data_IF_438406465449
#
_entry.id   IF_438406465449
#
_cell.length_a   1.000
_cell.length_b   1.000
_cell.length_c   1.000
_cell.angle_alpha   90.00
_cell.angle_beta   90.00
_cell.angle_gamma   90.00
#
_symmetry.space_group_name_H-M   'P 1'
#
loop_
_entity.id
_entity.type
_entity.pdbx_description
1 polymer ?
#
# COMPACT_ATOMS: atom_id res chain seq x y z
N UNK A 1 -18.26 14.17 -8.26
CA UNK A 1 -16.51 15.64 -8.54
C UNK A 1 -17.46 16.22 -7.08
N UNK A 2 -17.99 17.65 -7.45
CA UNK A 2 -18.43 18.16 -6.71
C UNK A 2 -18.94 17.62 -4.97
N UNK A 3 -20.04 16.89 -4.88
CA UNK A 3 -20.61 15.98 -3.64
C UNK A 3 -19.46 14.67 -3.23
N UNK A 4 -18.67 14.71 -3.74
CA UNK A 4 -17.51 13.97 -3.18
C UNK A 4 -16.68 15.18 -2.46
N UNK A 5 -15.64 16.23 -3.01
CA UNK A 5 -15.44 17.38 -2.56
C UNK A 5 -15.72 17.97 -1.47
N UNK A 6 -17.39 17.76 -1.40
CA UNK A 6 -18.23 18.39 -0.29
C UNK A 6 -18.02 17.25 1.25
N UNK A 7 -18.11 16.38 0.83
CA UNK A 7 -18.04 15.29 2.01
C UNK A 7 -16.60 15.29 2.31
N UNK A 8 -15.26 15.45 1.90
CA UNK A 8 -13.97 15.55 1.66
C UNK A 8 -13.79 16.92 2.66
N UNK A 9 -14.29 17.43 2.77
CA UNK A 9 -14.08 18.73 4.04
C UNK A 9 -12.65 19.41 3.88
N UNK A 10 -12.54 19.59 5.10
CA UNK A 10 -11.27 19.88 5.21
C UNK A 10 -10.28 19.19 5.56
N UNK A 11 -10.57 18.11 5.30
CA UNK A 11 -9.72 16.77 5.77
C UNK A 11 -8.04 17.38 4.80
N UNK A 12 -6.96 16.83 5.54
CA UNK A 12 -5.59 17.22 5.38
C UNK A 12 -5.22 16.16 4.59
N UNK A 13 -5.62 14.46 4.84
CA UNK A 13 -5.15 13.38 4.90
C UNK A 13 -6.44 12.77 4.46
N UNK A 14 -6.42 12.38 2.81
CA UNK A 14 -7.50 12.01 2.10
C UNK A 14 -6.99 10.34 1.49
N UNK A 15 -7.47 9.44 2.06
CA UNK A 15 -7.70 8.03 1.79
C UNK A 15 -8.41 7.63 0.76
N UNK A 16 -8.01 7.39 -0.92
CA UNK A 16 -9.13 6.81 -1.69
C UNK A 16 -8.69 5.24 -1.93
N UNK A 17 -9.66 4.83 -1.54
CA UNK A 17 -9.98 3.06 -1.75
C UNK A 17 -9.96 2.38 -3.20
N UNK A 18 -10.13 1.02 -3.01
CA UNK A 18 -10.48 0.33 -4.02
C UNK A 18 -10.80 -1.02 -3.87
N UNK A 19 -11.55 -1.93 -4.06
CA UNK A 19 -12.00 -3.12 -3.53
C UNK A 19 -10.78 -4.36 -4.28
N UNK A 20 -10.33 -4.34 -5.01
CA UNK A 20 -9.14 -4.79 -5.69
C UNK A 20 -8.42 -4.02 -7.13
N UNK A 21 -6.80 -4.38 -7.05
CA UNK A 21 -6.17 -3.90 -7.68
C UNK A 21 -6.84 -4.42 -9.26
N UNK A 22 -5.85 -3.77 -10.28
CA UNK A 22 -6.20 -3.28 -11.59
C UNK A 22 -7.74 -3.51 -12.24
N UNK A 23 -8.59 -2.39 -11.80
CA UNK A 23 -9.83 -2.49 -11.88
C UNK A 23 -9.88 -0.86 -12.66
N UNK A 24 -10.47 -1.12 -13.90
CA UNK A 24 -10.48 0.19 -14.88
C UNK A 24 -11.33 1.33 -14.28
N UNK A 25 -12.47 0.85 -13.92
CA UNK A 25 -13.38 2.34 -13.42
C UNK A 25 -13.13 3.01 -12.11
N UNK A 26 -12.38 2.22 -11.01
CA UNK A 26 -11.41 2.33 -9.66
C UNK A 26 -10.38 3.31 -10.07
N UNK A 27 -9.35 2.94 -10.85
CA UNK A 27 -8.60 3.79 -11.59
C UNK A 27 -8.54 5.01 -12.44
N UNK A 28 -9.67 5.03 -13.12
CA UNK A 28 -10.28 5.90 -13.67
C UNK A 28 -11.09 7.35 -12.98
N UNK A 29 -11.85 6.85 -11.76
CA UNK A 29 -12.35 7.41 -10.77
C UNK A 29 -11.20 7.78 -9.56
N UNK A 30 -10.02 7.54 -9.08
CA UNK A 30 -8.94 7.71 -8.45
C UNK A 30 -8.00 8.94 -9.01
N UNK A 31 -8.11 8.90 -10.65
CA UNK A 31 -7.19 9.71 -11.25
C UNK A 31 -8.30 10.90 -11.22
N UNK A 32 -9.24 11.10 -11.26
CA UNK A 32 -10.27 12.16 -12.06
C UNK A 32 -10.09 13.09 -10.34
N UNK A 33 -10.22 11.99 -9.18
CA UNK A 33 -9.99 12.11 -8.28
C UNK A 33 -9.12 13.52 -7.67
N UNK A 34 -7.93 12.31 -7.93
CA UNK A 34 -6.34 12.93 -7.88
C UNK A 34 -6.09 14.42 -8.58
N UNK A 35 -6.92 14.91 -9.72
CA UNK A 35 -6.60 15.82 -10.61
C UNK A 35 -7.39 16.92 -9.92
N UNK A 36 -8.86 16.45 -9.18
CA UNK A 36 -9.41 18.05 -9.02
C UNK A 36 -8.97 17.60 -7.40
N UNK A 37 -8.25 17.35 -6.69
CA UNK A 37 -7.92 17.55 -5.45
C UNK A 37 -6.73 18.22 -5.31
N UNK A 38 -6.01 18.05 -6.74
CA UNK A 38 -4.44 18.99 -7.02
C UNK A 38 -4.81 20.03 -7.18
N UNK A 39 -5.98 20.20 -8.24
CA UNK A 39 -6.08 21.46 -9.07
C UNK A 39 -7.05 22.63 -8.46
N UNK A 40 -7.86 21.90 -7.47
CA UNK A 40 -8.81 22.66 -6.76
C UNK A 40 -8.83 22.76 -5.26
N UNK A 41 -8.67 21.88 -4.88
CA UNK A 41 -8.58 21.70 -3.26
C UNK A 41 -7.14 21.56 -2.50
N UNK A 42 -5.89 22.39 -2.82
CA UNK A 42 -4.73 21.93 -2.77
C UNK A 42 -3.37 21.15 -2.23
N UNK A 43 -3.72 20.26 -2.66
CA UNK A 43 -3.22 18.62 -2.35
C UNK A 43 -1.82 18.52 -3.11
N UNK A 44 -1.08 18.36 -2.44
CA UNK A 44 0.60 18.55 -3.10
C UNK A 44 1.42 17.37 -2.71
N UNK A 45 0.89 15.97 -1.93
CA UNK A 45 1.59 14.82 -1.84
C UNK A 45 0.89 13.62 -2.42
N UNK A 46 1.14 12.96 -3.03
CA UNK A 46 0.47 11.44 -3.54
C UNK A 46 1.64 10.44 -2.66
N UNK A 47 0.88 9.86 -1.63
CA UNK A 47 1.30 8.20 -1.12
C UNK A 47 0.48 7.52 -1.94
N UNK A 48 1.59 6.54 -2.13
CA UNK A 48 0.88 5.62 -3.30
C UNK A 48 1.00 3.87 -2.52
N UNK A 49 0.00 2.99 -2.52
CA UNK A 49 0.41 1.56 -2.23
C UNK A 49 1.56 0.76 -2.90
N UNK A 50 2.66 1.05 -2.77
CA UNK A 50 3.78 0.81 -3.06
C UNK A 50 5.13 0.64 -2.26
N UNK A 51 5.86 0.34 -2.68
CA UNK A 51 7.65 0.63 -1.60
C UNK A 51 7.81 1.91 -2.04
N UNK A 52 8.08 2.06 -0.48
CA UNK A 52 9.28 3.49 -0.27
C UNK A 52 10.05 3.95 -0.46
N UNK A 53 11.28 2.99 -0.78
CA UNK A 53 12.61 3.08 -1.67
C UNK A 53 11.91 2.91 -2.61
N UNK A 54 11.51 2.64 -3.75
CA UNK A 54 10.83 2.40 -4.92
C UNK A 54 10.69 3.59 -5.72
N UNK A 55 9.58 4.27 -4.29
CA UNK A 55 9.08 5.52 -4.73
C UNK A 55 9.64 7.23 -5.08
N UNK A 56 11.21 6.88 -4.17
CA UNK A 56 12.32 7.53 -4.89
C UNK A 56 12.39 8.09 -6.32
N UNK A 57 12.11 6.90 -7.40
CA UNK A 57 12.55 6.89 -8.68
C UNK A 57 11.49 8.13 -9.24
N UNK A 58 10.04 7.65 -8.46
CA UNK A 58 8.47 8.30 -9.51
C UNK A 58 8.72 9.75 -9.31
N UNK A 59 9.59 10.04 -7.67
CA UNK A 59 9.43 11.67 -7.37
C UNK A 59 9.97 12.16 -7.97
N UNK A 60 11.55 11.84 -7.95
CA UNK A 60 12.88 12.53 -8.61
C UNK A 60 12.62 12.59 -10.32
N UNK A 61 11.68 11.82 -10.78
CA UNK A 61 11.01 11.72 -12.42
C UNK A 61 10.26 13.18 -11.88
N UNK A 62 8.94 13.05 -11.20
CA UNK A 62 8.00 13.98 -11.21
C UNK A 62 8.85 15.47 -11.63
N UNK A 63 10.32 15.79 -10.62
CA UNK A 63 10.53 17.06 -10.69
C UNK A 63 11.56 16.90 -11.83
N UNK A 64 11.82 16.60 -12.42
CA UNK A 64 12.54 16.94 -14.03
C UNK A 64 13.84 15.17 -14.31
N UNK A 65 13.28 14.46 -12.89
CA UNK A 65 15.01 13.58 -13.36
C UNK A 65 14.60 12.88 -14.55
N UNK A 66 15.31 11.78 -15.58
CA UNK A 66 15.32 11.45 -16.91
C UNK A 66 14.79 10.22 -16.61
N UNK A 67 14.54 9.92 -17.77
CA UNK A 67 13.77 8.23 -18.39
C UNK A 67 12.41 8.01 -18.42
N UNK A 68 12.16 7.55 -19.31
CA UNK A 68 10.97 7.08 -19.90
C UNK A 68 9.86 6.78 -18.66
N UNK A 69 8.35 6.91 -19.19
CA UNK A 69 7.64 6.70 -17.73
C UNK A 69 7.29 5.44 -17.67
N UNK A 70 7.77 4.40 -18.69
CA UNK A 70 7.29 2.97 -18.64
C UNK A 70 8.57 2.67 -17.61
N UNK A 71 9.79 3.05 -17.81
CA UNK A 71 10.59 2.15 -17.44
C UNK A 71 10.62 2.64 -15.41
N UNK A 72 10.26 4.24 -15.32
CA UNK A 72 10.14 4.75 -13.74
C UNK A 72 8.81 4.15 -13.32
N UNK A 73 7.59 3.45 -14.03
CA UNK A 73 6.95 3.15 -13.27
C UNK A 73 7.33 1.59 -13.30
N UNK A 74 7.77 0.92 -14.10
CA UNK A 74 7.78 -0.68 -13.72
C UNK A 74 8.84 -0.62 -12.15
N UNK A 75 9.92 0.46 -12.18
CA UNK A 75 11.28 0.28 -11.10
C UNK A 75 10.56 0.99 -10.56
N UNK A 76 9.66 1.93 -10.32
CA UNK A 76 9.42 2.80 -8.87
C UNK A 76 8.24 2.58 -8.38
N UNK A 77 7.24 1.17 -8.28
CA UNK A 77 6.08 0.90 -8.01
C UNK A 77 6.82 -0.50 -7.60
N UNK A 78 6.06 -1.03 -6.31
CA UNK A 78 5.90 -2.86 -5.95
C UNK A 78 4.88 -3.12 -6.47
N UNK A 79 4.76 -4.46 -6.33
CA UNK A 79 3.74 -5.87 -6.93
C UNK A 79 3.06 -5.00 -8.44
N UNK A 80 4.02 -4.74 -8.93
CA UNK A 80 3.39 -4.67 -10.52
C UNK A 80 2.54 -3.36 -10.78
N UNK A 81 2.28 -2.59 -9.59
CA UNK A 81 1.32 -1.41 -9.54
C UNK A 81 1.56 -0.58 -10.88
N UNK A 82 2.29 -0.06 -11.37
CA UNK A 82 3.00 1.06 -11.90
C UNK A 82 3.32 0.49 -13.76
N UNK A 83 2.70 -0.90 -14.19
CA UNK A 83 2.87 -1.55 -15.42
C UNK A 83 1.06 -0.94 -16.16
N UNK A 84 0.17 -0.45 -15.62
CA UNK A 84 -0.74 0.09 -16.45
C UNK A 84 -0.75 1.22 -16.99
N UNK A 85 -1.18 1.61 -18.17
CA UNK A 85 -1.39 2.97 -19.11
C UNK A 85 -1.68 3.87 -18.22
N UNK A 86 -3.04 3.86 -17.37
CA UNK A 86 -3.78 4.80 -16.49
C UNK A 86 -2.81 5.38 -15.33
N UNK A 87 -1.56 4.44 -14.94
CA UNK A 87 -0.59 4.81 -14.17
C UNK A 87 0.26 5.84 -14.87
N UNK A 88 0.59 5.27 -16.11
CA UNK A 88 1.33 6.07 -17.02
C UNK A 88 1.35 7.64 -17.09
N UNK A 89 -0.24 7.53 -17.21
CA UNK A 89 -1.15 9.03 -17.59
C UNK A 89 -0.81 9.29 -16.84
N UNK A 90 -1.40 8.76 -15.30
CA UNK A 90 -1.62 9.68 -13.81
C UNK A 90 0.20 10.47 -13.72
N UNK A 91 0.63 9.80 -13.92
CA UNK A 91 2.59 10.15 -13.79
C UNK A 91 2.89 11.13 -14.70
N UNK A 92 2.38 10.91 -15.79
CA UNK A 92 2.52 11.98 -16.90
C UNK A 92 1.69 13.37 -16.63
N UNK A 93 0.41 13.17 -16.56
CA UNK A 93 0.17 14.25 -15.95
C UNK A 93 0.49 15.31 -14.55
N UNK A 94 1.17 13.93 -13.49
CA UNK A 94 1.56 14.57 -12.38
C UNK A 94 2.95 15.95 -12.41
N UNK A 95 3.73 15.21 -13.85
CA UNK A 95 4.98 15.78 -14.16
C UNK A 95 5.10 17.08 -14.06
N UNK A 96 5.82 17.95 -13.44
CA UNK A 96 5.66 19.56 -13.15
C UNK A 96 4.79 20.09 -12.77
N UNK A 97 4.45 19.28 -12.25
CA UNK A 97 2.77 20.47 -11.40
C UNK A 97 3.16 20.76 -9.91
N UNK A 98 4.21 20.38 -9.30
CA UNK A 98 4.67 20.32 -8.65
C UNK A 98 4.13 19.19 -7.38
N UNK A 99 3.47 18.25 -7.12
CA UNK A 99 3.36 17.25 -6.87
C UNK A 99 4.61 16.19 -5.98
N UNK A 100 4.28 16.01 -4.86
CA UNK A 100 5.69 14.63 -4.41
C UNK A 100 5.05 13.52 -4.65
N UNK A 101 5.76 12.23 -4.73
CA UNK A 101 4.98 11.21 -4.78
C UNK A 101 6.63 10.27 -3.38
N UNK A 102 5.29 9.47 -3.01
CA UNK A 102 5.78 8.35 -2.08
C UNK A 102 5.16 7.52 -2.16
N UNK A 103 5.98 5.97 -2.14
CA UNK A 103 5.68 4.98 -1.62
C UNK A 103 5.35 4.74 -0.19
N UNK A 104 4.05 3.83 0.51
CA UNK A 104 3.87 4.12 1.57
C UNK A 104 4.23 3.04 2.21
N UNK A 105 4.21 1.51 1.52
CA UNK A 105 4.59 0.35 1.77
C UNK A 105 6.04 0.11 2.15
N UNK A 106 5.78 -0.99 2.79
CA UNK A 106 7.45 -2.09 2.91
C UNK A 106 7.92 -2.23 1.28
N UNK A 107 9.02 -2.33 1.24
CA UNK A 107 9.85 -2.51 0.30
C UNK A 107 9.67 -3.83 -0.59
N UNK A 108 10.35 -4.06 -1.90
CA UNK A 108 10.40 -4.91 -2.42
C UNK A 108 9.27 -6.28 -2.85
N UNK A 109 8.13 -4.97 -2.85
CA UNK A 109 6.96 -5.96 -2.55
C UNK A 109 6.74 -7.03 -1.49
N UNK A 110 6.81 -6.83 -0.43
CA UNK A 110 6.95 -7.00 1.03
C UNK A 110 7.55 -8.51 1.50
N UNK A 111 8.46 -8.52 0.15
CA UNK A 111 9.16 -9.80 0.16
C UNK A 111 10.86 -9.67 0.11
N UNK A 112 11.24 -8.32 0.02
CA UNK A 112 12.93 -7.98 0.12
C UNK A 112 13.43 -6.70 0.93
N UNK A 113 13.95 -6.62 2.09
CA UNK A 113 14.16 -5.06 2.76
C UNK A 113 15.20 -4.87 1.95
N UNK A 114 16.14 -5.28 0.86
CA UNK A 114 17.31 -4.88 0.07
C UNK A 114 16.95 -3.46 -0.67
N UNK A 115 15.88 -2.93 -1.07
CA UNK A 115 15.69 -1.49 -1.65
C UNK A 115 16.22 -0.60 -0.55
N UNK A 116 15.52 -0.49 0.32
CA UNK A 116 15.49 -0.12 1.37
C UNK A 116 17.34 -0.08 2.10
N UNK A 117 17.83 -1.08 2.14
CA UNK A 117 19.00 -1.67 2.89
C UNK A 117 19.97 -0.83 1.64
N UNK A 118 20.32 -0.68 0.40
CA UNK A 118 20.82 -0.30 -0.55
C UNK A 118 20.51 1.43 -0.70
N UNK A 119 19.79 1.69 -0.41
CA UNK A 119 19.26 3.37 -0.59
C UNK A 119 20.43 3.76 1.26
N UNK A 120 19.86 2.98 2.51
CA UNK A 120 20.33 3.27 3.04
C UNK A 120 22.13 3.23 3.23
N UNK A 121 22.95 2.35 2.78
CA UNK A 121 23.99 1.90 2.22
C UNK A 121 24.53 3.15 1.72
N UNK A 122 24.10 3.66 0.65
CA UNK A 122 24.63 4.76 -0.05
C UNK A 122 24.29 6.31 0.39
N UNK A 123 23.32 6.42 1.84
CA UNK A 123 24.11 7.56 2.52
C UNK A 123 24.82 7.15 4.00
N UNK A 124 24.65 6.06 4.05
CA UNK A 124 25.75 5.42 5.18
C UNK A 124 27.32 5.46 4.62
N UNK A 125 27.75 5.25 3.57
CA UNK A 125 29.13 5.38 2.69
C UNK A 125 29.21 7.11 2.91
N UNK A 126 28.37 7.73 2.45
CA UNK A 126 28.27 8.86 2.28
C UNK A 126 28.85 10.43 3.89
N UNK A 127 27.67 9.65 4.92
CA UNK A 127 27.67 10.28 6.05
C UNK A 127 28.65 9.48 6.57
N UNK A 128 28.59 8.21 6.67
CA UNK A 128 29.61 7.85 8.37
C UNK A 128 30.24 6.28 7.41
N UNK A 129 31.21 6.38 6.55
CA UNK A 129 31.76 4.74 6.02
C UNK A 129 32.61 4.14 6.61
N UNK A 130 32.88 4.48 7.84
CA UNK A 130 33.50 3.65 8.90
C UNK A 130 32.66 2.92 9.68
N UNK A 131 30.92 2.61 9.44
CA UNK A 131 29.98 1.95 9.87
C UNK A 131 29.14 0.97 8.77
N UNK A 132 29.50 0.96 7.72
CA UNK A 132 29.07 0.64 5.87
C UNK A 132 28.78 -0.75 6.61
N UNK A 133 29.53 -1.44 7.36
CA UNK A 133 29.86 -2.71 7.43
C UNK A 133 28.30 -3.19 8.83
N UNK A 134 27.87 -2.26 8.87
CA UNK A 134 25.96 -2.70 9.36
C UNK A 134 25.07 -3.14 8.51
N UNK A 135 25.58 -2.34 7.20
CA UNK A 135 24.27 -2.23 6.18
C UNK A 135 24.61 -3.28 5.25
N UNK A 136 26.10 -3.60 5.23
CA UNK A 136 26.56 -4.96 4.59
C UNK A 136 26.27 -6.47 5.48
N UNK A 137 26.45 -6.20 6.96
CA UNK A 137 25.91 -7.38 7.63
C UNK A 137 24.23 -7.99 7.42
N UNK A 138 23.74 -6.64 7.82
CA UNK A 138 22.26 -6.58 7.45
C UNK A 138 21.80 -7.39 5.74
N UNK A 139 22.40 -6.96 4.90
CA UNK A 139 22.30 -7.41 3.53
C UNK A 139 22.41 -9.11 3.59
N UNK A 140 23.78 -9.37 4.24
CA UNK A 140 24.61 -11.15 4.03
C UNK A 140 23.25 -11.91 4.33
N UNK A 141 22.36 -11.47 5.72
CA UNK A 141 21.59 -11.62 6.70
C UNK A 141 20.60 -12.03 6.10
N UNK A 142 20.07 -10.81 5.38
CA UNK A 142 18.56 -11.37 4.71
C UNK A 142 18.64 -11.76 3.22
N UNK A 143 19.68 -12.47 2.75
CA UNK A 143 19.68 -12.57 1.29
C UNK A 143 19.23 -13.83 1.22
N UNK A 144 19.31 -14.58 2.14
CA UNK A 144 18.51 -15.80 1.91
C UNK A 144 16.67 -15.89 1.70
N UNK A 145 16.15 -15.05 2.30
CA UNK A 145 14.75 -15.03 1.84
C UNK A 145 14.58 -13.57 0.90
N UNK A 146 15.55 -13.08 0.37
CA UNK A 146 14.89 -11.52 -0.23
C UNK A 146 14.94 -12.25 -1.51
N UNK A 147 13.22 -11.94 -1.48
CA UNK A 147 12.76 -11.79 -2.99
C UNK A 147 11.94 -10.70 -3.75
N UNK A 148 11.77 -9.94 -4.79
CA UNK A 148 10.64 -9.40 -5.03
C UNK A 148 9.34 -10.28 -5.62
N UNK A 149 9.36 -11.57 -5.16
CA UNK A 149 8.29 -11.87 -5.77
C UNK A 149 7.66 -12.48 -4.09
N UNK A 150 6.02 -11.88 -3.39
CA UNK A 150 5.63 -12.10 -2.79
C UNK A 150 4.89 -13.44 -2.29
N UNK A 151 4.76 -14.63 -3.59
CA UNK A 151 4.91 -15.92 -3.51
C UNK A 151 5.97 -16.64 -3.01
N UNK A 152 7.03 -16.27 -3.35
CA UNK A 152 8.43 -17.02 -2.88
C UNK A 152 9.14 -16.49 -1.76
N UNK A 153 9.09 -15.30 -1.06
CA UNK A 153 9.59 -14.52 0.11
C UNK A 153 9.34 -15.62 1.14
N UNK A 154 7.86 -15.91 1.39
CA UNK A 154 7.32 -16.49 2.35
C UNK A 154 8.11 -18.35 2.74
N UNK A 155 8.01 -18.65 1.14
CA UNK A 155 8.64 -20.11 1.00
C UNK A 155 10.29 -19.99 1.89
N UNK A 156 10.86 -19.41 1.12
CA UNK A 156 11.94 -19.07 1.52
C UNK A 156 12.67 -18.78 2.86
N UNK A 157 11.61 -17.67 3.08
CA UNK A 157 11.79 -17.79 4.98
C UNK A 157 11.58 -18.48 5.80
N UNK A 158 10.51 -18.74 5.54
CA UNK A 158 9.35 -20.67 6.27
C UNK A 158 10.53 -21.52 5.89
N UNK A 159 11.92 -22.03 5.63
CA UNK A 159 12.77 -22.53 4.79
C UNK A 159 13.90 -22.70 5.81
N UNK A 160 14.04 -21.27 6.42
CA UNK A 160 15.12 -20.56 7.11
C UNK A 160 15.16 -21.42 8.25
N UNK A 161 16.66 -21.49 8.86
CA UNK A 161 16.34 -22.08 10.70
C UNK A 161 16.35 -20.81 11.42
N UNK A 162 15.01 -21.45 12.57
CA UNK A 162 15.37 -19.96 13.51
C UNK A 162 16.14 -18.92 13.84
N UNK A 163 17.57 -19.47 14.01
CA UNK A 163 18.83 -19.36 13.98
C UNK A 163 19.01 -18.44 12.94
N UNK A 164 19.12 -18.27 11.91
CA UNK A 164 19.07 -17.34 10.60
C UNK A 164 17.78 -16.58 10.88
N UNK A 165 16.79 -16.66 11.11
CA UNK A 165 15.62 -15.87 10.96
C UNK A 165 15.94 -14.30 11.66
N UNK A 166 16.68 -15.31 13.42
CA UNK A 166 16.57 -14.44 14.41
C UNK A 166 18.31 -13.68 14.15
N UNK A 167 19.37 -14.13 13.39
CA UNK A 167 20.10 -13.57 13.25
C UNK A 167 19.82 -12.10 12.01
N UNK A 168 18.98 -12.26 10.96
CA UNK A 168 18.28 -11.61 10.28
C UNK A 168 18.17 -10.04 11.11
N UNK A 169 16.78 -10.53 12.04
CA UNK A 169 16.23 -9.87 12.84
C UNK A 169 17.31 -9.21 13.37
N UNK A 170 18.19 -9.88 13.96
CA UNK A 170 19.04 -8.82 15.22
C UNK A 170 19.79 -7.78 14.48
N UNK A 171 20.21 -8.40 13.01
CA UNK A 171 21.00 -7.37 12.61
C UNK A 171 20.53 -6.26 11.79
N UNK A 172 18.96 -6.42 11.46
CA UNK A 172 18.32 -5.43 10.76
C UNK A 172 17.84 -4.33 12.27
N UNK A 173 17.96 -4.65 13.43
CA UNK A 173 17.49 -4.29 14.65
C UNK A 173 18.55 -3.48 15.09
N UNK A 174 19.65 -3.93 14.89
CA UNK A 174 20.75 -3.30 15.24
C UNK A 174 21.20 -2.16 14.71
N UNK A 175 21.52 -2.36 13.08
CA UNK A 175 21.47 -1.38 11.86
C UNK A 175 20.39 0.17 11.94
N UNK A 176 19.26 -0.55 12.49
CA UNK A 176 18.10 0.84 13.18
C UNK A 176 18.19 1.54 14.27
N UNK A 177 18.98 0.82 14.80
CA UNK A 177 19.23 1.90 16.05
C UNK A 177 20.77 2.39 15.91
N UNK A 178 21.49 1.92 15.63
CA UNK A 178 22.76 2.89 15.36
C UNK A 178 22.61 3.88 14.32
N UNK A 179 21.51 3.85 13.53
CA UNK A 179 20.79 5.32 12.84
C UNK A 179 20.08 6.29 13.37
N UNK A 180 19.32 5.49 14.36
CA UNK A 180 18.37 6.30 15.18
C UNK A 180 19.30 7.35 16.15
N UNK A 181 20.45 6.41 17.17
CA UNK A 181 21.18 7.31 17.89
C UNK A 181 22.23 8.21 17.52
N UNK A 182 23.02 8.41 15.63
CA UNK A 182 23.33 9.29 15.29
C UNK A 182 22.72 9.99 14.82
N UNK A 183 21.49 9.72 14.86
CA UNK A 183 20.92 11.24 13.89
C UNK A 183 20.81 10.62 12.18
N UNK A 184 21.23 9.81 11.65
CA UNK A 184 21.56 10.16 9.83
C UNK A 184 20.30 10.32 9.32
N UNK A 185 19.09 11.15 9.77
CA UNK A 185 18.11 12.25 9.51
C UNK A 185 17.34 10.58 9.42
N UNK A 186 15.81 11.21 9.08
CA UNK A 186 14.32 10.94 9.52
C UNK A 186 14.11 9.87 7.49
N UNK A 187 14.42 10.03 6.99
CA UNK A 187 14.49 9.09 5.62
C UNK A 187 15.37 7.58 6.39
N UNK A 188 16.53 7.92 6.38
CA UNK A 188 17.85 6.91 6.74
C UNK A 188 17.10 6.18 7.89
N UNK A 189 16.54 6.30 8.75
CA UNK A 189 15.27 5.94 9.63
C UNK A 189 14.17 5.22 9.47
N UNK A 190 13.69 5.80 8.36
CA UNK A 190 12.35 5.16 7.77
C UNK A 190 12.76 3.70 6.97
N UNK A 191 14.09 4.33 5.96
CA UNK A 191 14.63 2.96 5.26
C UNK A 191 15.30 1.69 6.73
N UNK A 192 15.33 1.97 7.66
CA UNK A 192 16.15 1.00 8.46
C UNK A 192 15.23 0.18 9.03
N UNK A 193 13.69 1.10 9.44
CA UNK A 193 12.02 0.83 9.94
C UNK A 193 11.58 -0.07 8.82
N UNK A 194 11.79 0.22 7.34
CA UNK A 194 11.14 -0.16 6.78
C UNK A 194 11.81 -1.84 5.88
N UNK A 195 12.98 -1.47 6.28
CA UNK A 195 13.93 -3.18 6.22
C UNK A 195 13.24 -4.32 7.82
N UNK A 196 13.47 -3.29 8.77
CA UNK A 196 13.15 -4.46 9.56
C UNK A 196 11.64 -5.07 9.80
N UNK A 197 10.89 -4.12 9.16
CA UNK A 197 9.14 -4.33 9.04
C UNK A 197 9.52 -5.67 7.54
N UNK A 198 9.83 -5.58 7.03
CA UNK A 198 9.84 -6.64 5.77
C UNK A 198 9.95 -8.22 6.38
N UNK A 199 11.35 -8.03 7.53
CA UNK A 199 11.58 -9.25 8.05
C UNK A 199 10.23 -9.40 9.31
N UNK A 200 9.67 -8.83 9.89
CA UNK A 200 8.73 -8.61 11.11
C UNK A 200 7.47 -9.29 10.27
N UNK A 201 7.13 -8.76 9.10
CA UNK A 201 5.35 -9.25 8.19
C UNK A 201 6.00 -10.57 8.11
N UNK A 202 7.57 -11.08 7.63
CA UNK A 202 7.20 -12.42 7.23
C UNK A 202 7.32 -13.12 8.37
N UNK A 203 7.72 -12.90 9.35
CA UNK A 203 7.90 -13.75 10.65
C UNK A 203 6.26 -13.61 11.15
N UNK A 204 5.88 -12.51 11.38
CA UNK A 204 3.94 -12.79 11.39
C UNK A 204 2.81 -13.69 10.23
N UNK A 205 3.56 -13.82 9.55
CA UNK A 205 2.98 -14.33 7.87
C UNK A 205 3.13 -16.01 8.21
N UNK A 206 4.75 -15.98 8.90
CA UNK A 206 4.39 -17.62 9.30
C UNK A 206 4.12 -17.88 10.24
N UNK A 207 4.19 -16.93 11.36
CA UNK A 207 3.22 -17.79 12.30
C UNK A 207 1.86 -18.13 11.96
N UNK A 208 1.29 -17.43 10.99
CA UNK A 208 0.12 -17.05 11.13
C UNK A 208 -0.27 -18.30 10.19
N UNK A 209 0.56 -18.47 8.89
CA UNK A 209 0.36 -19.89 8.67
C UNK A 209 0.37 -21.00 9.00
N UNK A 210 1.08 -20.81 10.08
CA UNK A 210 1.10 -22.58 11.14
C UNK A 210 0.58 -22.58 12.25
N UNK A 211 -0.49 -21.42 12.49
CA UNK A 211 -1.77 -21.22 13.41
C UNK A 211 -1.14 -21.09 15.16
N UNK A 212 0.07 -20.14 14.71
CA UNK A 212 0.73 -19.49 16.00
C UNK A 212 1.19 -18.09 16.00
N UNK A 213 0.01 -17.47 15.38
CA UNK A 213 -0.03 -15.89 15.43
C UNK A 213 -0.79 -15.28 16.76
N UNK A 214 -0.62 -14.64 17.63
CA UNK A 214 -1.29 -13.81 18.60
C UNK A 214 -2.43 -13.63 17.94
N UNK A 215 -3.62 -13.45 18.45
CA UNK A 215 -4.88 -12.45 18.72
C UNK A 215 -4.96 -11.23 19.73
N UNK A 216 -4.97 -10.40 19.08
CA UNK A 216 -4.98 -9.86 17.34
C UNK A 216 -3.75 -9.70 17.10
N UNK A 217 -3.86 -10.00 15.64
CA UNK A 217 -2.48 -10.14 14.93
C UNK A 217 -1.82 -8.47 15.06
N UNK A 218 -0.39 -8.57 14.53
CA UNK A 218 0.27 -7.65 14.07
C UNK A 218 -0.48 -7.35 12.45
N UNK A 219 -0.04 -5.89 12.34
CA UNK A 219 0.22 -5.69 11.04
C UNK A 219 1.70 -4.81 10.63
N UNK A 220 2.43 -5.55 10.30
CA UNK A 220 4.23 -4.60 10.51
C UNK A 220 3.77 -3.90 8.63
N UNK A 221 3.32 -4.52 8.04
CA UNK A 221 2.99 -3.36 6.27
C UNK A 221 2.03 -1.86 6.53
N UNK A 222 1.16 -2.12 7.30
CA UNK A 222 -0.10 -1.03 7.66
C UNK A 222 0.75 -0.15 9.16
N UNK A 223 1.47 -0.42 9.87
CA UNK A 223 2.65 0.54 10.50
C UNK A 223 3.19 1.22 9.57
N UNK A 224 4.03 0.09 9.37
CA UNK A 224 5.29 0.88 8.16
C UNK A 224 4.11 1.89 7.44
N UNK A 225 3.04 1.87 6.45
CA UNK A 225 2.18 2.57 5.71
C UNK A 225 1.76 4.61 6.62
N UNK A 226 1.28 3.74 8.00
CA UNK A 226 1.13 5.21 8.64
C UNK A 226 2.56 5.78 9.05
N UNK A 227 3.01 5.14 9.65
CA UNK A 227 4.70 5.66 9.80
C UNK A 227 5.21 6.60 8.32
N UNK A 228 5.16 5.93 7.66
CA UNK A 228 5.25 6.72 5.93
C UNK A 228 4.32 8.16 5.92
N UNK A 229 3.19 7.79 6.31
CA UNK A 229 2.18 9.07 6.05
C UNK A 229 2.81 10.11 7.52
N UNK A 230 3.17 9.84 8.52
CA UNK A 230 3.76 10.51 9.35
C UNK A 230 5.05 11.21 9.44
N UNK A 231 6.17 10.30 8.39
CA UNK A 231 7.17 11.28 7.89
C UNK A 231 6.71 12.23 7.06
N UNK A 232 6.04 11.73 5.79
CA UNK A 232 5.50 12.79 5.31
C UNK A 232 4.76 14.24 5.40
N UNK A 233 4.13 14.07 6.89
CA UNK A 233 3.68 14.91 7.77
C UNK A 233 4.94 16.15 8.35
N UNK A 234 5.54 15.53 8.70
CA UNK A 234 7.23 15.97 9.30
C UNK A 234 7.66 16.67 8.29
N UNK A 235 8.05 15.55 6.94
CA UNK A 235 9.13 16.47 5.71
C UNK A 235 8.32 17.82 4.89
N UNK A 236 6.82 17.73 4.86
CA UNK A 236 5.80 18.27 4.23
C UNK A 236 4.98 18.80 5.50
N UNK A 237 5.14 19.97 6.02
CA UNK A 237 4.06 20.42 7.00
C UNK A 237 3.17 21.56 6.63
N UNK A 238 1.94 21.23 6.84
CA UNK A 238 1.08 22.09 6.47
C UNK A 238 0.55 21.64 4.94
N UNK A 239 1.43 20.70 4.20
CA UNK A 239 0.74 19.80 2.50
C UNK A 239 -0.55 18.87 3.21
N UNK A 240 -1.45 18.94 1.94
CA UNK A 240 -2.20 17.63 2.50
C UNK A 240 -2.04 16.98 1.27
N UNK A 241 -2.70 15.66 1.38
CA UNK A 241 -1.97 14.52 1.09
C UNK A 241 -3.11 13.13 0.76
N UNK A 242 -2.82 13.07 -0.36
CA UNK A 242 -3.88 12.12 -1.34
C UNK A 242 -3.43 10.30 -0.99
N UNK A 243 -3.69 9.78 -0.33
CA UNK A 243 -3.58 8.22 -0.33
C UNK A 243 -4.42 7.10 -1.43
N UNK A 244 -3.57 6.67 -2.33
CA UNK A 244 -4.17 5.42 -3.08
C UNK A 244 -3.76 4.19 -2.69
N UNK A 245 -4.52 3.90 -1.60
CA UNK A 245 -4.11 2.37 -0.88
C UNK A 245 -5.54 1.68 -0.92
N UNK A 246 -5.42 0.34 -0.71
CA UNK A 246 -6.99 -0.35 -0.86
C UNK A 246 -7.51 -0.49 0.12
N UNK A 247 -9.20 -0.40 -0.31
CA UNK A 247 -10.12 -0.32 1.00
C UNK A 247 -9.91 -0.68 2.61
N UNK A 248 -8.99 -2.03 2.39
CA UNK A 248 -8.51 -2.58 3.54
C UNK A 248 -7.28 -1.79 4.39
N UNK A 249 -6.46 -1.27 3.59
CA UNK A 249 -5.50 -0.46 4.01
C UNK A 249 -6.22 0.68 4.86
N UNK A 250 -7.37 1.47 4.28
CA UNK A 250 -7.51 3.01 4.49
C UNK A 250 -8.09 2.84 5.45
N UNK A 251 -9.20 1.83 5.96
CA UNK A 251 -10.52 1.79 6.92
C UNK A 251 -10.38 2.41 8.39
N UNK A 252 -10.81 2.66 8.57
CA UNK A 252 -10.72 3.67 10.19
C UNK A 252 -10.45 2.35 11.71
N UNK A 253 -11.40 1.05 11.13
CA UNK A 253 -11.28 -0.12 12.22
C UNK A 253 -10.12 -1.42 11.51
N UNK A 254 -9.85 -1.68 12.57
CA UNK A 254 -9.33 -3.13 12.19
C UNK A 254 -9.89 -3.97 11.09
N UNK A 255 -8.90 -4.56 10.17
CA UNK A 255 -9.23 -5.99 8.82
C UNK A 255 -9.36 -7.27 9.19
N UNK A 256 -10.55 -7.64 8.93
CA UNK A 256 -10.56 -8.65 9.33
C UNK A 256 -10.91 -9.67 7.98
N UNK A 257 -10.52 -10.35 7.84
CA UNK A 257 -10.64 -10.82 6.15
C UNK A 257 -10.92 -12.09 6.32
N UNK A 258 -10.82 -12.85 7.81
CA UNK A 258 -11.42 -13.94 7.92
C UNK A 258 -11.71 -14.45 9.46
N UNK A 259 -12.81 -14.96 10.03
CA UNK A 259 -12.58 -15.25 11.38
C UNK A 259 -11.31 -15.79 12.10
N UNK A 260 -11.40 -15.10 13.24
CA UNK A 260 -10.23 -15.40 14.04
C UNK A 260 -8.82 -14.41 13.42
N UNK A 261 -9.23 -13.55 12.43
CA UNK A 261 -8.22 -12.56 11.73
C UNK A 261 -8.70 -11.68 11.49
N UNK A 262 -7.59 -10.53 12.87
CA UNK A 262 -7.85 -9.02 12.81
C UNK A 262 -6.78 -8.69 13.02
N UNK A 263 -6.52 -7.39 12.35
CA UNK A 263 -5.22 -6.54 12.47
C UNK A 263 -5.66 -5.25 12.37
N UNK A 264 -4.75 -4.31 13.39
CA UNK A 264 -4.77 -2.93 12.97
C UNK A 264 -4.13 -2.68 11.22
N UNK A 265 -5.05 -1.49 10.44
CA UNK A 265 -5.24 -1.37 9.34
C UNK A 265 -4.10 0.04 9.42
N UNK A 266 -3.56 0.62 8.43
CA UNK A 266 -2.76 2.10 7.97
C UNK A 266 -4.35 3.26 8.71
N UNK A 267 -5.42 3.04 8.47
CA UNK A 267 -6.26 3.51 8.82
C UNK A 267 -6.71 3.48 10.07
N UNK A 268 -6.63 2.53 10.51
CA UNK A 268 -7.09 2.79 12.18
C UNK A 268 -5.89 3.44 12.94
N UNK A 269 -4.52 3.54 12.40
CA UNK A 269 -3.81 4.19 13.47
C UNK A 269 -3.87 6.11 12.48
N UNK A 270 -3.83 6.16 11.14
CA UNK A 270 -4.45 7.38 11.05
C UNK A 270 -5.48 8.10 11.42
N UNK A 271 -6.58 7.32 11.50
CA UNK A 271 -7.98 7.96 12.31
C UNK A 271 -7.66 8.36 14.03
N UNK A 272 -7.09 7.10 14.68
CA UNK A 272 -6.68 7.54 15.94
C UNK A 272 -6.16 8.99 16.53
N UNK A 273 -4.96 8.84 15.32
CA UNK A 273 -4.00 10.67 15.61
C UNK A 273 -4.85 11.80 14.79
N UNK A 274 -5.52 11.59 13.58
CA UNK A 274 -5.81 12.79 12.71
C UNK A 274 -7.44 12.85 13.16
N UNK A 275 -8.18 12.23 13.12
CA UNK A 275 -9.76 12.11 13.96
C UNK A 275 -10.23 12.74 12.07
N UNK A 276 -10.93 14.19 12.32
CA UNK A 276 -11.82 14.24 11.39
C UNK A 276 -10.77 15.05 10.16
N UNK A 277 -8.83 14.72 10.27
CA UNK A 277 -8.75 15.59 9.26
C UNK A 277 -7.70 14.69 8.31
N UNK A 278 -8.41 13.13 8.79
CA UNK A 278 -7.90 12.10 7.86
C UNK A 278 -9.65 11.36 7.52
N UNK A 279 -9.77 11.34 5.88
CA UNK A 279 -10.74 11.15 5.11
C UNK A 279 -10.84 10.10 4.66
N UNK A 280 -11.49 8.51 4.93
CA UNK A 280 -11.07 7.51 4.10
C UNK A 280 -12.66 6.95 2.97
N UNK A 281 -12.31 7.06 2.16
CA UNK A 281 -13.35 6.87 1.12
C UNK A 281 -12.92 5.71 0.09
N UNK A 282 -14.18 4.29 0.65
CA UNK A 282 -14.25 3.32 -0.09
C UNK A 282 -14.51 3.41 -1.71
N UNK A 283 -14.18 2.74 -2.59
CA UNK A 283 -14.82 2.09 -3.95
C UNK A 283 -15.06 0.75 -3.90
N UNK A 284 -16.16 0.52 -4.84
CA UNK A 284 -16.95 -0.68 -4.84
C UNK A 284 -17.36 -0.83 -6.02
N UNK A 285 -17.97 -2.00 -6.28
CA UNK A 285 -18.73 -2.28 -7.60
C UNK A 285 -20.08 -3.09 -7.25
N UNK A 286 -20.98 -3.08 -7.93
CA UNK A 286 -22.31 -3.98 -7.74
C UNK A 286 -21.76 -5.24 -8.73
N UNK A 287 -21.67 -5.35 -9.77
CA UNK A 287 -21.16 -6.05 -10.95
C UNK A 287 -19.98 -6.32 -11.81
N UNK A 288 -19.54 -7.52 -12.58
CA UNK A 288 -18.57 -7.07 -13.34
C UNK A 288 -17.72 -8.34 -12.53
N UNK A 289 -16.86 -8.00 -13.18
CA UNK A 289 -14.68 -8.32 -13.32
C UNK A 289 -13.97 -8.13 -12.01
N UNK A 290 -13.34 -9.26 -11.56
CA UNK A 290 -12.09 -9.16 -10.58
C UNK A 290 -10.89 -9.64 -10.56
N UNK A 291 -9.88 -9.39 -10.50
CA UNK A 291 -8.81 -10.00 -10.51
C UNK A 291 -8.62 -11.12 -9.70
N UNK A 292 -8.73 -11.97 -9.73
CA UNK A 292 -7.90 -13.31 -9.45
C UNK A 292 -6.48 -13.83 -9.59
N UNK A 293 -5.48 -14.32 -8.98
CA UNK A 293 -4.31 -14.52 -8.46
C UNK A 293 -4.42 -15.93 -8.87
N UNK A 294 -3.41 -16.65 -9.38
CA UNK A 294 -3.03 -18.60 -9.54
C UNK A 294 -1.51 -17.90 -8.95
N UNK A 295 -1.04 -19.14 -8.34
CA UNK A 295 0.42 -19.39 -7.90
C UNK A 295 1.25 -19.55 -9.78
N UNK A 296 2.10 -19.18 -10.03
CA UNK A 296 2.89 -19.36 -11.14
C UNK A 296 3.95 -18.82 -11.46
N UNK A 297 5.28 -19.68 -11.17
CA UNK A 297 6.65 -19.02 -10.90
C UNK A 297 7.20 -18.73 -12.50
N UNK A 298 6.43 -19.09 -13.63
CA UNK A 298 6.96 -18.28 -14.58
C UNK A 298 6.95 -16.70 -14.77
N UNK A 299 5.74 -15.76 -13.58
CA UNK A 299 5.62 -14.98 -13.51
C UNK A 299 6.39 -13.74 -12.52
N UNK A 300 7.00 -13.02 -12.51
CA UNK A 300 7.93 -12.30 -11.74
C UNK A 300 7.66 -11.92 -9.83
N UNK A 301 5.84 -11.46 -9.81
CA UNK A 301 5.68 -12.09 -8.43
C UNK A 301 5.35 -13.41 -8.03
N UNK A 302 5.56 -14.47 -8.99
CA UNK A 302 5.12 -15.78 -8.48
C UNK A 302 3.35 -16.19 -8.66
N UNK A 303 2.89 -15.27 -9.36
CA UNK A 303 0.78 -15.30 -9.42
C UNK A 303 0.97 -14.82 -11.01
N UNK A 304 0.56 -15.42 -11.86
CA UNK A 304 -0.15 -15.37 -13.04
C UNK A 304 -1.98 -14.56 -12.55
N UNK A 305 -1.96 -13.10 -13.05
CA UNK A 305 -3.27 -12.54 -12.81
C UNK A 305 -4.41 -13.33 -14.00
N UNK A 306 -5.77 -13.26 -13.29
CA UNK A 306 -6.71 -14.17 -14.70
C UNK A 306 -8.12 -12.85 -14.04
N UNK A 307 -9.23 -12.93 -14.96
CA UNK A 307 -10.06 -12.19 -15.05
C UNK A 307 -11.25 -13.03 -14.18
N UNK A 308 -11.77 -12.73 -13.38
CA UNK A 308 -12.61 -13.73 -12.67
C UNK A 308 -13.99 -12.87 -12.60
N UNK A 309 -15.61 -13.61 -12.58
CA UNK A 309 -16.55 -12.62 -12.39
C UNK A 309 -16.96 -12.56 -11.12
N UNK A 310 -17.31 -11.62 -10.62
CA UNK A 310 -17.87 -11.41 -9.20
C UNK A 310 -19.46 -12.14 -9.34
N UNK A 311 -19.29 -12.66 -8.01
CA UNK A 311 -20.49 -12.90 -7.39
C UNK A 311 -21.38 -12.13 -7.34
N UNK A 312 -22.61 -12.46 -7.12
CA UNK A 312 -23.97 -11.42 -6.49
C UNK A 312 -24.14 -11.13 -5.13
N UNK A 313 -24.15 -9.44 -5.06
CA UNK A 313 -23.53 -8.89 -3.93
C UNK A 313 -24.33 -9.31 -2.80
N UNK A 314 -23.47 -9.60 -1.73
CA UNK A 314 -23.85 -10.26 -0.36
C UNK A 314 -24.88 -9.81 0.09
N UNK A 315 -25.71 -10.72 0.90
CA UNK A 315 -26.84 -10.00 1.92
C UNK A 315 -26.22 -8.91 2.70
N UNK A 316 -27.06 -7.65 2.80
CA UNK A 316 -26.38 -6.54 4.06
C UNK A 316 -25.26 -5.96 3.18
N UNK A 317 -24.44 -6.56 2.43
CA UNK A 317 -23.17 -5.59 1.72
C UNK A 317 -23.51 -4.15 1.06
N UNK A 318 -22.64 -3.68 1.15
CA UNK A 318 -22.79 -2.28 0.54
C UNK A 318 -23.06 -1.88 -0.92
N UNK A 319 -22.94 -3.64 -1.60
CA UNK A 319 -23.20 -3.45 -3.26
C UNK A 319 -25.09 -4.22 -3.29
N UNK A 320 -25.34 -4.83 -2.34
CA UNK A 320 -26.93 -5.28 -2.07
C UNK A 320 -27.51 -3.50 -1.49
N UNK A 321 -26.98 -3.18 -0.82
CA UNK A 321 -27.81 -1.79 -0.40
C UNK A 321 -28.07 -0.88 -1.27
N UNK A 322 -26.96 -0.98 -2.01
CA UNK A 322 -26.75 0.36 -2.66
C UNK A 322 -26.82 -0.01 -4.30
N UNK A 323 -27.61 -1.22 -4.58
CA UNK A 323 -27.61 -1.62 -5.89
C UNK A 323 -27.93 -0.90 -6.79
N UNK A 324 -29.65 -0.33 -6.53
CA UNK A 324 -30.58 0.47 -7.05
C UNK A 324 -30.32 2.13 -7.31
N UNK A 325 -28.90 2.03 -6.70
CA UNK A 325 -28.70 3.46 -6.45
C UNK A 325 -27.18 3.99 -7.25
N UNK A 326 -26.78 2.94 -7.83
CA UNK A 326 -25.46 2.98 -8.47
C UNK A 326 -25.71 3.33 -9.67
N UNK A 327 -24.45 4.39 -10.06
CA UNK A 327 -23.66 4.46 -9.43
C UNK A 327 -23.82 5.82 -8.16
N UNK A 328 -23.21 6.14 -7.48
CA UNK A 328 -23.63 6.54 -6.28
C UNK A 328 -22.70 7.05 -5.13
N UNK A 329 -22.57 7.81 -4.71
CA UNK A 329 -21.66 8.39 -3.16
C UNK A 329 -22.43 8.05 -2.07
N UNK A 330 -22.07 7.63 -0.77
CA UNK A 330 -23.13 8.06 0.22
C UNK A 330 -22.09 7.56 1.88
N UNK A 331 -22.44 8.87 2.21
CA UNK A 331 -21.34 8.79 3.33
C UNK A 331 -22.73 8.41 4.67
N UNK A 332 -21.36 7.32 5.35
CA UNK A 332 -21.53 6.38 6.78
C UNK A 332 -22.62 5.25 6.14
N UNK A 333 -22.99 4.45 5.12
CA UNK A 333 -23.86 3.78 4.41
C UNK A 333 -24.13 2.74 5.41
N UNK A 334 -25.37 2.29 5.81
CA UNK A 334 -25.54 1.72 6.76
C UNK A 334 -25.53 0.18 6.40
N UNK A 335 -24.56 -0.80 6.60
CA UNK A 335 -24.24 -2.09 5.88
C UNK A 335 -23.41 -2.96 6.61
N UNK A 336 -23.27 -3.94 6.48
CA UNK A 336 -22.74 -5.06 7.77
C UNK A 336 -21.51 -5.61 6.84
N UNK A 337 -20.75 -5.64 5.69
CA UNK A 337 -20.16 -5.82 4.59
C UNK A 337 -19.86 -4.72 3.28
N UNK A 338 -18.63 -4.95 2.96
CA UNK A 338 -18.10 -4.81 1.75
C UNK A 338 -17.34 -5.23 0.58
N UNK A 339 -17.55 -5.54 -0.55
CA UNK A 339 -16.43 -6.18 -1.22
C UNK A 339 -15.23 -6.24 -0.90
N UNK A 340 -14.06 -7.34 -0.89
CA UNK A 340 -12.86 -7.06 -0.96
C UNK A 340 -12.54 -8.28 -1.66
N UNK A 341 -11.86 -7.63 -3.12
CA UNK A 341 -11.19 -8.85 -4.01
C UNK A 341 -12.70 -9.57 -4.22
N UNK A 342 -12.72 -10.97 -3.74
CA UNK A 342 -13.28 -11.47 -4.79
C UNK A 342 -14.39 -12.00 -3.38
N UNK A 343 -14.10 -11.92 -2.28
CA UNK A 343 -15.02 -11.99 -1.05
C UNK A 343 -15.59 -10.31 -0.35
N UNK A 344 -16.41 -10.97 0.76
CA UNK A 344 -17.37 -9.76 1.48
C UNK A 344 -17.24 -10.02 2.75
N UNK A 345 -15.94 -9.92 3.32
CA UNK A 345 -15.63 -10.38 4.99
C UNK A 345 -16.69 -9.13 5.69
N UNK A 346 -17.13 -9.26 6.65
CA UNK A 346 -17.98 -8.48 7.83
C UNK A 346 -17.15 -7.47 7.91
N UNK A 347 -17.64 -6.07 8.30
CA UNK A 347 -17.35 -5.00 8.48
C UNK A 347 -18.39 -4.05 9.19
N UNK A 348 -18.03 -3.21 10.34
CA UNK A 348 -18.96 -2.09 10.24
C UNK A 348 -18.64 -1.32 9.72
N UNK A 349 -19.42 -0.72 7.97
CA UNK A 349 -18.81 -0.18 7.13
C UNK A 349 -18.98 1.40 7.52
N UNK A 350 -20.27 2.49 8.40
CA UNK A 350 -20.13 3.12 8.56
C UNK A 350 -19.09 3.96 10.00
N UNK A 351 -18.37 2.71 10.62
CA UNK A 351 -17.45 2.84 11.83
C UNK A 351 -16.04 2.86 10.32
N UNK A 352 -15.96 2.32 9.54
CA UNK A 352 -15.02 2.24 8.61
C UNK A 352 -14.60 3.10 7.80
N UNK A 353 -15.31 3.68 6.88
CA UNK A 353 -15.33 4.33 6.26
C UNK A 353 -16.30 5.78 6.19
N UNK A 354 -16.00 6.90 5.68
CA UNK A 354 -16.76 7.78 5.92
C UNK A 354 -17.51 8.59 4.51
N UNK A 355 -17.44 8.20 3.76
CA UNK A 355 -18.15 7.84 2.56
C UNK A 355 -17.75 6.62 1.91
N UNK A 356 -18.53 5.73 1.01
CA UNK A 356 -18.02 4.77 0.08
C UNK A 356 -18.80 5.56 -1.33
N UNK A 357 -18.20 5.39 -2.29
CA UNK A 357 -18.89 5.08 -4.25
C UNK A 357 -18.69 3.75 -4.38
N UNK A 358 -20.11 3.66 -4.76
CA UNK A 358 -20.45 2.35 -5.10
C UNK A 358 -20.86 2.43 -6.78
N UNK A 359 -20.40 1.54 -7.68
CA UNK A 359 -20.51 2.06 -9.65
C UNK A 359 -21.08 0.58 -9.61
N UNK A 360 -21.92 1.08 -10.85
CA UNK A 360 -22.75 -0.58 -11.50
C UNK A 360 -22.31 -1.47 -11.92
N UNK A 361 -20.65 -1.53 -12.29
CA UNK A 361 -19.80 -2.41 -12.94
C UNK A 361 -18.50 -1.92 -12.47
N UNK A 362 -17.77 -3.30 -12.37
CA UNK A 362 -16.12 -3.22 -12.67
C UNK A 362 -15.19 -4.06 -13.84
N UNK A 363 -14.40 -3.75 -14.51
CA UNK A 363 -13.93 -4.93 -15.21
C UNK A 363 -12.33 -4.45 -14.85
N UNK A 364 -11.87 -5.93 -15.12
CA UNK A 364 -10.51 -5.96 -14.79
C UNK A 364 -9.77 -4.95 -16.15
N UNK A 365 -8.42 -4.88 -16.08
CA UNK A 365 -7.68 -3.61 -16.83
C UNK A 365 -6.89 -5.07 -17.77
N UNK A 366 -6.53 -5.80 -17.50
CA UNK A 366 -5.78 -6.38 -18.37
C UNK A 366 -7.24 -7.29 -18.85
N UNK A 367 -6.65 -7.77 -20.35
CA UNK A 367 -7.53 -9.31 -21.06
C UNK A 367 -6.66 -10.43 -20.34
N UNK A 368 -7.75 -11.90 -20.04
CA UNK A 368 -6.95 -12.77 -19.84
C UNK A 368 -6.38 -13.20 -21.19
N UNK A 369 -4.82 -13.10 -20.88
CA UNK A 369 -4.57 -14.29 -22.39
C UNK A 369 -5.58 -15.48 -22.47
N UNK A 370 -6.34 -15.36 -23.51
CA UNK A 370 -6.61 -16.83 -24.13
C UNK A 370 -6.06 -17.82 -23.45
N UNK A 371 -6.67 -19.09 -22.65
CA UNK A 371 -6.17 -20.04 -22.34
C UNK A 371 -5.93 -20.85 -23.29
#
# INVERSE_FOLDING_TARGET
>A
MAEIAELIGDAEVVAIGENNHHIREFGALRDRLLRHLVTECGFTVLGFESGFAEGHLVDAWLRGGPGEVADIARDGFTFGLGNSAEVHEMLTWLRGRGVRFSGLDVPGSAGSPVPSLRALRAEILRADPANVSLVDNALAACEPYASVSSAVAPGRYAAMSPEARDAATTALAVLKGHVESLGHGDVAAHHAEGALRVDLYLRELDALMAGRAPEPQSSSRDTYMAATVRLLRRRFPGEKIVLMIHNGHLQRVPFSPMPGMTAPSAGTHLAAELGDRYFALALTAVSGTTTGLAPDPAYPLGFRMFEQALDEPAEGSVEAVLTDRAPCVVAHPAASAVRHAHMTPPVDVAAAWDAVVCLEKQETIFRSAAE
#
